data_IF_596473624587
#
_entry.id   IF_596473624587
#
_cell.length_a   1.000
_cell.length_b   1.000
_cell.length_c   1.000
_cell.angle_alpha   90.00
_cell.angle_beta   90.00
_cell.angle_gamma   90.00
#
_symmetry.space_group_name_H-M   'P 1'
#
loop_
_entity.id
_entity.type
_entity.pdbx_description
1 polymer ?
#
# COMPACT_ATOMS: atom_id res chain seq x y z
N UNK A 1 15.20 14.27 -38.65
CA UNK A 1 14.24 14.51 -37.63
C UNK A 1 14.79 13.17 -36.10
N UNK A 2 15.17 14.20 -35.02
CA UNK A 2 15.68 13.97 -34.05
C UNK A 2 14.76 13.04 -32.98
N UNK A 3 15.07 11.74 -32.93
CA UNK A 3 13.99 10.95 -31.74
C UNK A 3 14.87 11.21 -30.47
N UNK A 4 13.97 12.47 -30.07
CA UNK A 4 14.45 13.19 -28.38
C UNK A 4 13.43 12.44 -27.28
N UNK A 5 12.14 11.46 -27.74
CA UNK A 5 11.56 11.03 -26.94
C UNK A 5 11.74 9.67 -26.62
N UNK A 6 12.81 8.69 -26.91
CA UNK A 6 12.83 7.31 -26.26
C UNK A 6 13.29 7.50 -24.88
N UNK A 7 14.38 8.00 -24.32
CA UNK A 7 14.72 7.84 -22.96
C UNK A 7 13.76 8.29 -21.96
N UNK A 8 12.88 9.28 -22.30
CA UNK A 8 12.39 9.64 -21.49
C UNK A 8 11.17 9.23 -21.13
N UNK A 9 10.62 8.88 -22.21
CA UNK A 9 9.59 7.63 -21.95
C UNK A 9 9.77 6.18 -21.45
N UNK A 10 11.32 5.47 -22.19
CA UNK A 10 11.55 4.65 -21.40
C UNK A 10 11.98 4.68 -19.35
N UNK A 11 12.23 5.94 -19.59
CA UNK A 11 12.53 6.23 -17.48
C UNK A 11 11.14 6.72 -17.41
N UNK A 12 9.95 7.04 -17.90
CA UNK A 12 8.43 6.98 -17.00
C UNK A 12 7.91 5.60 -16.85
N UNK A 13 8.02 5.06 -17.97
CA UNK A 13 7.77 3.37 -18.04
C UNK A 13 8.68 2.82 -16.56
N UNK A 14 9.46 2.66 -16.70
CA UNK A 14 10.53 2.27 -15.35
C UNK A 14 9.81 2.66 -14.14
N UNK A 15 9.61 3.85 -13.87
CA UNK A 15 8.78 4.85 -12.58
C UNK A 15 7.75 3.86 -12.45
N UNK A 16 7.07 3.16 -13.60
CA UNK A 16 5.51 2.77 -13.45
C UNK A 16 5.19 1.53 -13.43
N UNK A 17 6.18 0.70 -13.88
CA UNK A 17 6.51 -0.65 -13.84
C UNK A 17 6.26 -1.21 -12.33
N UNK A 18 5.36 -2.45 -11.93
CA UNK A 18 5.48 -2.83 -10.61
C UNK A 18 6.56 -3.55 -10.70
N UNK A 19 7.13 -3.31 -9.02
CA UNK A 19 8.13 -4.16 -8.76
C UNK A 19 8.41 -5.30 -8.32
N UNK A 20 8.21 -5.96 -8.91
CA UNK A 20 8.66 -7.73 -8.33
C UNK A 20 9.57 -8.16 -7.64
N UNK A 21 9.88 -7.73 -6.58
CA UNK A 21 10.85 -8.32 -5.25
C UNK A 21 10.52 -9.68 -4.02
N UNK A 22 9.26 -9.36 -4.19
CA UNK A 22 8.46 -10.33 -3.12
C UNK A 22 8.88 -11.97 -3.22
N UNK A 23 9.80 -12.31 -2.31
CA UNK A 23 10.14 -14.13 -2.41
C UNK A 23 8.96 -14.84 -2.32
N UNK A 24 7.61 -14.60 -2.15
CA UNK A 24 6.28 -15.42 -2.00
C UNK A 24 5.59 -15.38 -3.70
N UNK A 25 5.93 -14.26 -4.64
CA UNK A 25 5.63 -13.95 -5.18
C UNK A 25 5.08 -15.37 -6.71
N UNK A 26 3.84 -15.27 -6.64
CA UNK A 26 3.70 -16.33 -8.15
C UNK A 26 3.03 -16.26 -9.06
N UNK A 27 2.71 -14.82 -9.05
CA UNK A 27 1.39 -14.56 -10.33
C UNK A 27 0.51 -13.06 -9.90
N UNK A 28 -0.33 -12.73 -10.83
CA UNK A 28 -0.85 -11.07 -10.10
C UNK A 28 -2.03 -11.35 -9.12
N UNK A 29 -2.04 -10.80 -8.29
CA UNK A 29 -3.30 -10.91 -7.83
C UNK A 29 -3.33 -11.48 -6.06
N UNK A 30 -4.37 -10.99 -5.15
CA UNK A 30 -4.01 -11.07 -3.78
C UNK A 30 -3.55 -12.31 -3.10
N UNK A 31 -4.08 -13.44 -3.78
CA UNK A 31 -3.23 -14.69 -3.60
C UNK A 31 -2.28 -15.21 -3.88
N UNK A 32 -1.59 -14.38 -4.97
CA UNK A 32 -0.06 -14.61 -5.34
C UNK A 32 0.75 -14.19 -4.34
N UNK A 33 0.78 -13.43 -3.41
CA UNK A 33 1.40 -12.66 -2.50
C UNK A 33 0.31 -12.74 -0.93
N UNK A 34 0.31 -14.18 -0.13
CA UNK A 34 -0.43 -14.22 0.75
C UNK A 34 -0.27 -13.53 2.12
N UNK A 35 1.38 -13.78 2.67
CA UNK A 35 1.65 -13.02 3.45
C UNK A 35 1.50 -11.48 3.45
N UNK A 36 1.68 -11.13 2.83
CA UNK A 36 1.85 -9.33 2.14
C UNK A 36 0.71 -8.80 2.31
N UNK A 37 -0.52 -10.02 1.78
CA UNK A 37 -2.06 -9.78 1.70
C UNK A 37 -2.67 -10.04 3.25
N UNK A 38 -2.29 -11.14 4.01
CA UNK A 38 -2.49 -10.75 5.85
C UNK A 38 -1.70 -9.53 6.38
N UNK A 39 -0.37 -9.28 6.24
CA UNK A 39 -0.33 -8.43 6.92
C UNK A 39 -0.66 -6.87 6.62
N UNK A 40 -1.09 -6.78 5.75
CA UNK A 40 -1.51 -5.46 4.95
C UNK A 40 -3.03 -5.38 5.55
N UNK A 41 -3.64 -6.73 5.86
CA UNK A 41 -4.87 -6.44 5.78
C UNK A 41 -4.65 -6.31 7.86
N UNK A 42 -3.81 -7.17 8.18
CA UNK A 42 -3.70 -6.22 9.69
C UNK A 42 -3.28 -4.97 10.32
N UNK A 43 -2.93 -4.06 9.40
CA UNK A 43 -2.62 -2.83 9.26
C UNK A 43 -4.16 -2.30 9.60
N UNK A 44 -5.09 -2.54 8.50
CA UNK A 44 -5.99 -1.79 8.92
C UNK A 44 -7.19 -2.22 10.29
N UNK A 45 -6.90 -3.69 10.04
CA UNK A 45 -7.92 -4.23 11.69
C UNK A 45 -7.08 -3.13 12.97
N UNK A 46 -5.39 -2.78 12.67
CA UNK A 46 -4.72 -2.24 14.18
C UNK A 46 -5.49 -0.92 13.97
N UNK A 47 -5.52 0.01 12.78
CA UNK A 47 -5.78 1.20 12.30
C UNK A 47 -7.20 1.41 13.00
N UNK A 48 -7.89 0.68 12.19
CA UNK A 48 -9.41 0.76 13.30
C UNK A 48 -9.47 0.48 14.46
N UNK A 49 -8.56 -0.58 15.23
CA UNK A 49 -8.78 -0.57 16.53
C UNK A 49 -8.12 0.63 17.25
N UNK A 50 -7.18 1.79 16.74
CA UNK A 50 -6.63 3.01 17.17
C UNK A 50 -7.50 3.70 17.38
N UNK A 51 -8.06 4.38 16.29
CA UNK A 51 -8.84 4.68 15.90
C UNK A 51 -10.68 4.85 17.20
N UNK A 52 -11.05 3.66 17.06
CA UNK A 52 -11.75 2.91 18.33
C UNK A 52 -11.07 3.69 19.80
N UNK A 53 -9.86 3.58 20.21
CA UNK A 53 -9.24 3.45 21.34
C UNK A 53 -8.90 5.05 21.54
N UNK A 54 -8.58 5.60 20.50
CA UNK A 54 -8.39 6.71 20.62
C UNK A 54 -9.50 7.54 21.23
N UNK A 55 -10.59 7.24 20.55
CA UNK A 55 -11.54 7.99 20.41
C UNK A 55 -12.10 7.73 21.87
N UNK A 56 -12.20 7.01 22.56
CA UNK A 56 -12.85 5.84 23.99
C UNK A 56 -11.46 7.37 24.80
N UNK A 57 -10.19 7.19 24.69
CA UNK A 57 -9.63 7.87 25.51
C UNK A 57 -9.41 8.90 25.61
N UNK A 58 -10.57 9.54 24.69
CA UNK A 58 -10.11 11.28 23.97
C UNK A 58 -9.02 11.73 23.99
N UNK A 59 -7.88 10.47 23.17
CA UNK A 59 -6.66 11.10 23.22
C UNK A 59 -6.24 12.36 22.07
N UNK A 60 -7.17 12.91 21.56
CA UNK A 60 -6.95 14.37 20.83
C UNK A 60 -6.98 13.85 18.96
N UNK A 61 -7.24 15.10 18.32
CA UNK A 61 -7.59 14.86 16.99
C UNK A 61 -6.46 14.33 16.27
N UNK A 62 -5.01 14.70 16.45
CA UNK A 62 -3.89 14.01 15.94
C UNK A 62 -3.88 12.79 16.23
N UNK A 63 -4.03 12.52 17.18
CA UNK A 63 -3.99 11.11 17.30
C UNK A 63 -5.05 10.26 16.38
N UNK A 64 -5.91 10.31 16.26
CA UNK A 64 -6.86 10.22 15.58
C UNK A 64 -7.26 10.03 13.99
N UNK A 65 -6.56 11.19 13.74
CA UNK A 65 -5.23 11.47 12.51
C UNK A 65 -4.60 10.40 11.71
N UNK A 66 -3.52 9.95 13.01
CA UNK A 66 -2.53 9.09 13.01
C UNK A 66 -3.46 7.50 12.77
N UNK A 67 -3.93 7.50 13.39
CA UNK A 67 -4.87 5.97 13.38
C UNK A 67 -5.74 5.76 12.34
N UNK A 68 -6.14 6.79 11.70
CA UNK A 68 -6.99 6.89 9.82
C UNK A 68 -5.46 6.72 8.98
N UNK A 69 -4.67 7.56 9.31
CA UNK A 69 -3.52 7.31 8.19
C UNK A 69 -3.39 6.10 8.63
N UNK A 70 -3.16 4.82 9.42
CA UNK A 70 -2.40 3.39 9.42
C UNK A 70 -3.57 2.42 8.23
N UNK A 71 -4.78 3.30 8.62
CA UNK A 71 -6.27 2.65 7.63
C UNK A 71 -5.81 2.83 6.30
N UNK A 72 -5.13 4.10 6.00
CA UNK A 72 -5.03 4.51 4.37
C UNK A 72 -3.87 3.72 3.90
N UNK A 73 -3.01 3.75 4.83
CA UNK A 73 -1.66 2.58 4.64
C UNK A 73 -1.85 1.23 4.24
N UNK A 74 -2.79 0.62 5.21
CA UNK A 74 -3.40 -0.53 4.91
C UNK A 74 -4.10 -0.96 3.29
N UNK A 75 -5.02 0.26 3.06
CA UNK A 75 -6.21 0.34 1.66
C UNK A 75 -5.30 0.02 0.77
N UNK A 76 -3.96 0.90 0.95
CA UNK A 76 -3.37 1.61 -0.08
C UNK A 76 -2.12 0.25 -0.62
N UNK A 77 -1.74 -0.22 0.41
CA UNK A 77 -0.96 -1.47 0.40
C UNK A 77 -1.83 -2.89 -0.17
N UNK A 78 -3.03 -3.10 0.32
CA UNK A 78 -3.65 -4.20 -0.38
C UNK A 78 -4.11 -3.98 -1.40
N UNK A 79 -4.32 -2.76 -2.32
CA UNK A 79 -4.76 -1.96 -3.27
C UNK A 79 -3.46 -2.27 -4.40
N UNK A 80 -2.07 -2.10 -3.58
CA UNK A 80 -0.95 -2.29 -4.86
C UNK A 80 -0.21 -3.48 -4.69
N UNK A 81 -1.07 -4.64 -3.74
CA UNK A 81 -1.02 -6.05 -3.84
C UNK A 81 -1.86 -6.86 -4.80
N UNK A 82 -3.21 -6.28 -5.11
CA UNK A 82 -3.86 -6.36 -6.67
C UNK A 82 -3.52 -6.44 -7.81
N UNK A 83 -2.87 -5.29 -7.96
CA UNK A 83 -2.32 -4.84 -9.00
C UNK A 83 -0.79 -4.59 -9.40
N UNK A 84 -0.43 -5.48 -8.66
CA UNK A 84 1.07 -6.38 -9.02
C UNK A 84 0.86 -7.49 -9.93
#
# INVERSE_FOLDING_TARGET
>A
MVRLGSGITIMWQTLLTPVDLYCERTGPGLWAEPANALTNLAFIAAGLWGVREVRRCKAGTFAEVLAWWVVAIGIGSIWGAERQ
#
